data_IF_040328878763
#
_entry.id   IF_040328878763
#
_cell.length_a   1.000
_cell.length_b   1.000
_cell.length_c   1.000
_cell.angle_alpha   90.00
_cell.angle_beta   90.00
_cell.angle_gamma   90.00
#
_symmetry.space_group_name_H-M   'P 1'
#
loop_
_entity.id
_entity.type
_entity.pdbx_description
1 polymer ?
#
# COMPACT_ATOMS: atom_id res chain seq x y z
N UNK A 1 -9.15 10.28 -16.37
CA UNK A 1 -9.29 9.42 -17.41
C UNK A 1 -8.21 8.17 -17.11
N UNK A 2 -8.48 7.36 -16.96
CA UNK A 2 -7.94 6.18 -16.36
C UNK A 2 -6.78 5.64 -17.94
N UNK A 3 -7.56 5.58 -19.10
CA UNK A 3 -6.76 5.61 -20.47
C UNK A 3 -5.63 6.19 -21.13
N UNK A 4 -5.14 6.69 -20.26
CA UNK A 4 -3.88 7.99 -20.37
C UNK A 4 -2.49 7.53 -20.20
N UNK A 5 -1.58 7.18 -20.98
CA UNK A 5 -0.42 6.92 -20.99
C UNK A 5 0.29 7.86 -20.71
N UNK A 6 0.36 8.33 -18.76
CA UNK A 6 1.43 9.09 -18.74
C UNK A 6 2.74 9.11 -18.96
N UNK A 7 3.11 8.10 -19.07
CA UNK A 7 4.76 8.08 -19.59
C UNK A 7 5.93 9.23 -20.05
N UNK A 8 5.56 10.20 -20.88
CA UNK A 8 6.53 10.96 -21.62
C UNK A 8 5.93 11.66 -20.46
N UNK A 9 4.92 12.38 -19.90
CA UNK A 9 4.65 13.52 -19.11
C UNK A 9 5.57 13.37 -18.10
N UNK A 10 5.78 12.24 -17.09
CA UNK A 10 6.47 11.80 -15.72
C UNK A 10 7.98 11.79 -16.65
N UNK A 11 8.55 11.21 -17.80
CA UNK A 11 9.82 11.61 -17.99
C UNK A 11 10.06 12.94 -18.23
N UNK A 12 9.25 14.05 -18.64
CA UNK A 12 9.25 15.41 -18.88
C UNK A 12 9.70 15.82 -17.72
N UNK A 13 9.07 15.49 -16.71
CA UNK A 13 8.57 16.06 -15.52
C UNK A 13 9.69 16.05 -14.86
N UNK A 14 10.83 14.33 -14.75
CA UNK A 14 11.63 14.19 -14.43
C UNK A 14 13.16 14.86 -14.59
N UNK A 15 13.18 15.00 -16.10
CA UNK A 15 14.06 15.65 -17.01
C UNK A 15 14.42 16.93 -16.71
N UNK A 16 13.17 17.62 -16.11
CA UNK A 16 13.16 19.11 -16.03
C UNK A 16 13.52 19.54 -14.75
N UNK A 17 13.62 18.45 -14.03
CA UNK A 17 14.31 18.81 -12.34
C UNK A 17 15.77 17.83 -12.36
N UNK A 18 15.95 16.84 -13.10
CA UNK A 18 17.70 16.06 -13.44
C UNK A 18 17.84 16.42 -14.96
N UNK A 19 17.95 16.96 -15.01
CA UNK A 19 18.42 17.16 -17.11
C UNK A 19 19.73 16.56 -17.04
N UNK A 20 19.71 15.44 -17.96
CA UNK A 20 19.84 14.14 -18.83
C UNK A 20 19.32 12.82 -17.74
N UNK A 21 18.66 12.36 -17.28
CA UNK A 21 17.67 11.44 -16.54
C UNK A 21 17.67 10.41 -17.50
N UNK A 22 16.52 11.02 -18.76
CA UNK A 22 16.40 10.68 -20.16
C UNK A 22 17.30 9.56 -20.75
N UNK A 23 18.39 9.75 -20.57
CA UNK A 23 20.09 9.12 -21.12
C UNK A 23 20.41 7.80 -20.57
N UNK A 24 19.66 8.08 -18.85
CA UNK A 24 20.37 7.00 -18.11
C UNK A 24 18.80 5.66 -18.24
N UNK A 25 17.96 6.24 -18.65
CA UNK A 25 17.11 4.97 -18.98
C UNK A 25 17.10 4.03 -19.93
N UNK A 26 17.19 2.96 -19.13
CA UNK A 26 17.69 1.72 -20.06
C UNK A 26 16.66 0.98 -20.57
N UNK A 27 15.56 0.83 -19.98
CA UNK A 27 14.13 0.57 -20.08
C UNK A 27 13.00 0.97 -18.94
N UNK A 28 11.61 1.14 -20.29
CA UNK A 28 10.39 1.55 -19.00
C UNK A 28 9.47 0.91 -19.41
N UNK A 29 8.61 0.43 -18.36
CA UNK A 29 7.38 -0.47 -18.20
C UNK A 29 6.21 0.58 -17.74
N UNK A 30 5.36 0.96 -18.16
CA UNK A 30 3.96 1.61 -18.15
C UNK A 30 2.75 0.75 -17.82
N UNK A 31 2.27 0.53 -16.95
CA UNK A 31 0.47 -0.11 -16.85
C UNK A 31 -0.37 0.53 -16.81
N UNK A 32 -1.39 1.13 -17.36
CA UNK A 32 -2.56 1.90 -16.79
C UNK A 32 -3.55 1.06 -16.16
N UNK A 33 -4.22 2.27 -15.69
CA UNK A 33 -5.00 2.75 -14.53
C UNK A 33 -5.82 1.28 -14.86
N UNK A 34 -6.42 1.72 -16.31
CA UNK A 34 -7.40 0.26 -16.74
C UNK A 34 -7.43 -1.11 -17.11
N UNK A 35 -5.45 -0.95 -17.63
CA UNK A 35 -4.74 -2.23 -17.56
C UNK A 35 -4.74 -3.00 -16.14
N UNK A 36 -4.57 -2.29 -14.74
CA UNK A 36 -4.15 -2.31 -13.64
C UNK A 36 -4.72 -3.66 -13.56
N UNK A 37 -6.03 -4.23 -12.83
CA UNK A 37 -6.77 -5.28 -12.95
C UNK A 37 -6.32 -6.44 -13.55
N UNK A 38 -6.25 -6.09 -14.93
CA UNK A 38 -5.75 -7.17 -15.95
C UNK A 38 -4.19 -8.26 -15.65
N UNK A 39 -3.32 -6.71 -15.39
CA UNK A 39 -1.99 -6.83 -15.23
C UNK A 39 -1.21 -7.01 -14.10
N UNK A 40 -1.52 -7.10 -12.88
CA UNK A 40 -1.35 -6.41 -11.36
C UNK A 40 -1.92 -8.26 -10.73
N UNK A 41 -3.57 -7.31 -10.52
CA UNK A 41 -4.39 -7.98 -9.80
C UNK A 41 -6.03 -7.89 -10.13
N UNK A 42 -6.79 -8.75 -10.00
CA UNK A 42 -8.22 -8.30 -10.37
C UNK A 42 -8.71 -7.75 -9.05
N UNK A 43 -8.12 -7.44 -7.73
CA UNK A 43 -8.83 -6.38 -6.45
C UNK A 43 -8.52 -4.80 -6.82
N UNK A 44 -7.80 -4.80 -7.76
CA UNK A 44 -7.32 -3.18 -8.46
C UNK A 44 -8.44 -2.77 -9.26
N UNK A 45 -9.60 -2.94 -9.15
CA UNK A 45 -10.75 -2.68 -9.98
C UNK A 45 -10.71 -0.90 -10.19
N UNK A 46 -10.66 -0.91 -11.65
CA UNK A 46 -10.37 0.82 -12.16
C UNK A 46 -9.07 1.65 -11.42
N UNK A 47 -7.80 0.69 -11.46
CA UNK A 47 -6.76 0.90 -10.89
C UNK A 47 -6.79 1.45 -9.43
N UNK A 48 -7.71 1.23 -8.93
CA UNK A 48 -7.44 1.30 -7.34
C UNK A 48 -6.57 0.51 -6.63
N UNK A 49 -5.41 0.83 -6.59
CA UNK A 49 -4.31 0.19 -5.52
C UNK A 49 -4.75 0.75 -3.86
N UNK A 50 -5.64 1.99 -3.78
CA UNK A 50 -5.62 2.37 -2.50
C UNK A 50 -6.96 1.59 -1.55
N UNK A 51 -7.41 0.57 -2.48
CA UNK A 51 -8.66 0.25 -1.75
C UNK A 51 -9.74 1.16 -1.23
N UNK A 52 -9.88 2.25 -1.95
CA UNK A 52 -10.95 3.24 -1.62
C UNK A 52 -10.73 4.30 -1.39
N UNK A 53 -11.58 5.16 -1.39
CA UNK A 53 -11.52 6.47 -1.77
C UNK A 53 -10.68 7.07 -0.23
N UNK A 54 -9.94 7.96 -0.77
CA UNK A 54 -8.49 8.39 0.82
C UNK A 54 -9.00 9.67 1.30
N UNK A 55 -10.55 9.11 1.76
CA UNK A 55 -10.75 10.34 2.79
C UNK A 55 -10.63 10.30 4.58
N UNK A 56 -10.44 11.28 5.02
CA UNK A 56 -10.86 10.96 6.11
C UNK A 56 -11.55 10.02 6.62
N UNK A 57 -13.05 10.33 6.19
CA UNK A 57 -13.78 9.08 6.61
C UNK A 57 -13.71 7.28 6.72
N UNK A 58 -13.20 7.43 5.27
CA UNK A 58 -12.80 6.35 4.53
C UNK A 58 -11.79 5.56 5.34
N UNK A 59 -10.72 6.48 5.66
CA UNK A 59 -9.53 5.91 6.79
C UNK A 59 -9.64 5.24 7.65
N UNK A 60 -10.68 6.22 8.67
CA UNK A 60 -11.46 5.34 10.25
C UNK A 60 -12.31 4.19 9.59
N UNK A 61 -12.89 4.17 8.86
CA UNK A 61 -13.96 3.19 8.68
C UNK A 61 -12.90 1.55 8.24
N UNK A 62 -11.71 1.96 7.36
CA UNK A 62 -11.39 0.79 6.85
C UNK A 62 -10.72 -0.62 7.45
N UNK A 63 -11.09 -1.56 7.26
CA UNK A 63 -11.90 -2.39 6.34
C UNK A 63 -13.47 -2.16 7.38
N UNK A 64 -13.50 -2.06 7.96
CA UNK A 64 -14.47 -2.08 8.95
C UNK A 64 -13.81 -1.03 10.38
N UNK A 65 -15.13 -0.68 11.12
CA UNK A 65 -15.44 0.52 12.07
C UNK A 65 -14.93 -0.85 13.52
N UNK A 66 -13.61 -0.75 13.68
CA UNK A 66 -13.06 -1.46 14.87
C UNK A 66 -11.67 -0.75 15.34
N UNK A 67 -11.42 -1.41 16.60
CA UNK A 67 -10.34 -1.22 17.43
C UNK A 67 -9.35 -1.80 16.71
N UNK A 68 -9.89 -3.20 16.28
CA UNK A 68 -8.50 -3.77 15.93
C UNK A 68 -9.04 -4.63 14.00
N UNK A 69 -9.04 -3.23 13.60
CA UNK A 69 -9.60 -3.42 12.10
C UNK A 69 -8.67 -4.51 11.18
N UNK A 70 -7.85 -5.06 11.52
CA UNK A 70 -6.71 -5.89 11.43
C UNK A 70 -7.12 -7.54 11.43
N UNK A 71 -8.17 -7.52 12.17
CA UNK A 71 -8.40 -8.97 12.31
C UNK A 71 -9.99 -9.60 11.84
N UNK A 72 -9.98 -10.57 11.26
CA UNK A 72 -11.10 -10.88 10.33
C UNK A 72 -12.30 -11.60 11.17
N UNK A 73 -13.33 -12.04 10.89
CA UNK A 73 -14.04 -13.36 11.64
C UNK A 73 -13.77 -14.11 11.65
N UNK A 74 -12.61 -14.97 10.68
CA UNK A 74 -12.21 -16.19 10.44
C UNK A 74 -11.03 -16.37 11.65
N UNK A 75 -11.25 -17.10 12.75
CA UNK A 75 -10.21 -17.73 13.35
C UNK A 75 -9.00 -17.79 12.76
N UNK A 76 -8.28 -17.30 13.32
CA UNK A 76 -6.28 -17.03 13.09
C UNK A 76 -5.93 -16.28 11.44
N UNK A 77 -7.53 -15.72 11.04
CA UNK A 77 -7.02 -15.02 10.01
C UNK A 77 -6.86 -13.30 10.12
N UNK A 78 -5.98 -13.06 9.33
CA UNK A 78 -5.80 -11.29 9.74
C UNK A 78 -5.09 -11.00 8.50
N UNK A 79 -5.95 -9.53 8.41
CA UNK A 79 -5.48 -8.53 7.32
C UNK A 79 -4.36 -7.57 7.46
N UNK A 80 -3.35 -7.60 6.33
CA UNK A 80 -2.05 -7.19 6.77
C UNK A 80 -1.91 -5.92 5.09
N UNK A 81 -3.37 -6.24 4.51
CA UNK A 81 -3.22 -5.03 3.35
C UNK A 81 -3.39 -3.59 3.29
N UNK A 82 -2.93 -2.67 2.15
CA UNK A 82 -3.71 -1.50 2.24
C UNK A 82 -5.09 -0.77 2.35
N UNK A 83 -5.83 -2.11 2.36
CA UNK A 83 -7.32 -1.99 2.67
C UNK A 83 -7.58 -1.86 4.39
N UNK A 84 -6.72 -1.83 5.21
CA UNK A 84 -6.77 -1.77 6.72
C UNK A 84 -5.88 -0.41 6.74
N UNK A 85 -6.56 0.10 8.10
CA UNK A 85 -5.78 1.71 9.05
C UNK A 85 -4.11 1.21 8.98
N UNK A 86 -3.07 1.79 8.66
CA UNK A 86 -3.65 3.24 8.38
C UNK A 86 -3.45 3.57 7.00
N UNK A 87 -4.03 2.55 6.04
CA UNK A 87 -4.43 2.39 4.48
C UNK A 87 -2.62 2.44 4.06
N UNK A 88 -2.60 2.77 2.42
CA UNK A 88 -2.20 1.80 1.33
C UNK A 88 -0.40 3.08 1.51
N UNK A 89 0.87 2.42 1.62
CA UNK A 89 2.05 3.72 1.52
C UNK A 89 2.71 2.46 1.63
N UNK A 90 4.43 2.55 1.13
CA UNK A 90 5.43 2.20 1.53
C UNK A 90 5.86 2.05 3.32
N UNK A 91 5.14 2.09 3.89
CA UNK A 91 5.81 2.22 5.16
C UNK A 91 5.61 0.76 6.14
N UNK A 92 4.73 -0.69 5.83
CA UNK A 92 4.40 -1.66 6.66
C UNK A 92 3.61 -1.62 7.85
N UNK A 93 2.78 -0.90 7.83
CA UNK A 93 2.79 -0.52 8.73
C UNK A 93 1.03 -1.59 9.31
N UNK A 94 0.46 -1.49 8.37
CA UNK A 94 -0.52 -2.59 8.33
C UNK A 94 -0.34 -3.68 8.72
N UNK A 95 1.04 -4.74 7.84
CA UNK A 95 1.21 -5.62 8.18
C UNK A 95 1.58 -5.76 9.85
N UNK A 96 2.79 -5.02 10.16
CA UNK A 96 3.15 -4.89 11.89
C UNK A 96 1.60 -4.36 12.82
N UNK A 97 0.90 -4.24 12.51
CA UNK A 97 -0.65 -3.83 13.59
C UNK A 97 -1.46 -5.19 13.60
N UNK A 98 -1.34 -6.27 12.32
CA UNK A 98 -1.96 -7.30 11.99
C UNK A 98 -0.96 -7.97 12.82
N UNK A 99 0.38 -8.37 12.60
CA UNK A 99 1.12 -9.19 13.52
C UNK A 99 1.14 -9.08 14.76
N UNK A 100 0.68 -7.83 15.30
CA UNK A 100 1.01 -7.34 16.86
C UNK A 100 -0.73 -8.39 17.45
N UNK A 101 -1.82 -7.49 16.70
CA UNK A 101 -3.13 -7.66 17.22
C UNK A 101 -2.84 -9.88 17.10
N UNK A 102 -2.39 -10.55 16.06
CA UNK A 102 -2.40 -11.71 16.20
C UNK A 102 -1.41 -12.06 17.76
N UNK A 103 -0.29 -11.76 18.01
CA UNK A 103 0.60 -12.07 19.03
C UNK A 103 -0.30 -11.52 20.25
N UNK A 104 -1.14 -10.63 19.84
CA UNK A 104 -1.73 -10.72 21.16
C UNK A 104 -2.61 -11.26 21.76
N UNK A 105 -3.25 -11.64 20.70
CA UNK A 105 -4.55 -12.71 20.47
C UNK A 105 -4.30 -14.52 21.12
N UNK A 106 -3.21 -14.16 21.11
CA UNK A 106 -2.20 -15.80 21.40
C UNK A 106 -1.34 -15.47 22.60
N UNK A 107 -1.59 -14.36 23.24
CA UNK A 107 -0.69 -14.09 24.53
C UNK A 107 0.79 -14.34 24.24
N UNK A 108 1.16 -14.32 23.16
CA UNK A 108 2.56 -13.91 22.76
C UNK A 108 2.61 -12.27 22.81
N UNK A 109 3.76 -12.54 23.87
CA UNK A 109 4.66 -10.72 23.87
C UNK A 109 5.48 -10.30 22.72
N UNK A 110 4.53 -9.21 22.38
CA UNK A 110 5.52 -8.61 21.11
C UNK A 110 7.29 -8.54 20.78
N UNK A 111 7.83 -8.90 19.77
CA UNK A 111 9.21 -8.18 19.88
C UNK A 111 9.48 -6.45 20.10
N UNK A 112 10.89 -6.45 21.08
CA UNK A 112 10.95 -5.10 21.23
C UNK A 112 11.85 -4.81 20.05
N UNK A 113 11.64 -4.10 19.14
CA UNK A 113 12.16 -3.60 18.05
C UNK A 113 12.88 -1.96 18.34
N UNK A 114 12.90 -1.90 19.41
CA UNK A 114 13.22 -0.37 19.36
C UNK A 114 15.39 -0.74 18.82
N UNK A 115 15.73 0.16 18.20
CA UNK A 115 16.78 0.12 17.32
C UNK A 115 17.96 0.69 18.57
N UNK A 116 18.66 -1.26 17.90
CA UNK A 116 19.82 -1.42 19.53
C UNK A 116 21.06 0.25 18.70
N UNK A 117 21.10 0.34 19.63
CA UNK A 117 21.72 1.55 19.37
C UNK A 117 23.44 0.74 18.84
N UNK A 118 23.98 1.17 17.83
CA UNK A 118 25.07 0.88 17.40
C UNK A 118 26.09 1.88 18.42
N UNK A 119 27.20 0.77 19.11
CA UNK A 119 27.91 0.52 19.71
C UNK A 119 29.14 1.56 18.68
#
# INVERSE_FOLDING_TARGET
DSDVDATEAVLAAVEEHAPGFRDLVLASTATRADEFAAAVSPNFAGGDFASGAVTMTQMLKRPVVSPTPWRTPADGVYLASGATTPGPSVHGMCGWHAARTLLHDNGIPAPNLAPTSAR
#
